data_IF_020676805369
#
_entry.id   IF_020676805369
#
_cell.length_a   1.000
_cell.length_b   1.000
_cell.length_c   1.000
_cell.angle_alpha   90.00
_cell.angle_beta   90.00
_cell.angle_gamma   90.00
#
_symmetry.space_group_name_H-M   'P 1'
#
loop_
_entity.id
_entity.type
_entity.pdbx_description
1 polymer ?
#
# COMPACT_ATOMS: atom_id res chain seq x y z
N UNK A 1 -4.08 -21.89 -0.64
CA UNK A 1 -3.48 -22.14 -0.18
C UNK A 1 -2.13 -22.22 -0.52
N UNK A 2 -1.31 -21.23 -0.80
CA UNK A 2 0.02 -21.13 -1.33
C UNK A 2 1.29 -21.81 -0.69
N UNK A 3 1.71 -22.91 -1.36
CA UNK A 3 2.78 -23.84 -0.61
C UNK A 3 3.85 -23.10 -0.73
N UNK A 4 4.71 -23.45 0.37
CA UNK A 4 6.34 -22.98 0.47
C UNK A 4 7.20 -23.22 -0.47
N UNK A 5 6.96 -23.80 -1.51
CA UNK A 5 7.51 -24.33 -2.43
C UNK A 5 7.59 -23.59 -4.44
N UNK A 6 6.57 -22.44 -3.47
CA UNK A 6 6.11 -21.67 -4.98
C UNK A 6 7.35 -20.53 -4.94
N UNK A 7 7.33 -19.97 -3.70
CA UNK A 7 8.10 -19.15 -3.62
C UNK A 7 9.51 -18.92 -4.59
N UNK A 8 9.98 -20.72 -4.98
CA UNK A 8 11.13 -20.90 -5.68
C UNK A 8 11.29 -21.11 -7.10
N UNK A 9 9.56 -21.22 -7.63
CA UNK A 9 9.59 -21.13 -9.13
C UNK A 9 9.50 -19.90 -9.99
N UNK A 10 10.56 -20.02 -9.98
CA UNK A 10 10.75 -18.58 -11.01
C UNK A 10 9.38 -18.14 -12.24
N UNK A 11 9.56 -17.36 -12.62
CA UNK A 11 8.66 -17.07 -14.37
C UNK A 11 7.35 -16.79 -14.15
N UNK A 12 6.71 -15.60 -13.56
CA UNK A 12 5.25 -15.06 -14.08
C UNK A 12 5.24 -14.37 -14.61
N UNK A 13 5.34 -14.49 -16.23
CA UNK A 13 5.76 -13.15 -16.88
C UNK A 13 4.11 -12.87 -17.55
N UNK A 14 4.07 -11.58 -16.86
CA UNK A 14 3.07 -10.57 -17.64
C UNK A 14 2.97 -9.77 -18.30
N UNK A 15 2.11 -9.72 -19.58
CA UNK A 15 1.78 -8.96 -20.89
C UNK A 15 2.59 -7.50 -20.71
N UNK A 16 3.44 -7.20 -21.48
CA UNK A 16 4.45 -6.08 -21.58
C UNK A 16 5.85 -5.88 -20.28
N UNK A 17 6.63 -6.74 -20.49
CA UNK A 17 8.26 -6.43 -19.95
C UNK A 17 8.32 -6.04 -17.87
N UNK A 18 7.53 -6.63 -17.54
CA UNK A 18 7.71 -6.18 -15.52
C UNK A 18 7.92 -7.61 -15.44
N UNK A 19 9.40 -8.01 -15.07
CA UNK A 19 9.70 -8.98 -14.81
C UNK A 19 10.08 -8.86 -13.32
N UNK A 20 9.42 -9.41 -12.51
CA UNK A 20 9.98 -9.25 -10.58
C UNK A 20 11.48 -9.62 -10.36
N UNK A 21 12.73 -8.85 -10.08
CA UNK A 21 14.00 -9.03 -10.00
C UNK A 21 13.87 -10.24 -9.23
N UNK A 22 14.61 -11.48 -8.39
CA UNK A 22 14.87 -12.65 -7.73
C UNK A 22 15.22 -11.36 -6.29
N UNK A 23 15.61 -11.72 -5.19
CA UNK A 23 16.44 -11.57 -4.36
C UNK A 23 18.00 -11.58 -4.93
N UNK A 24 18.02 -12.26 -5.27
CA UNK A 24 19.51 -12.52 -5.82
C UNK A 24 20.22 -11.05 -6.53
N UNK A 25 19.03 -10.41 -7.41
CA UNK A 25 18.86 -9.24 -8.41
C UNK A 25 18.82 -8.43 -7.48
N UNK A 26 18.11 -8.13 -6.79
CA UNK A 26 17.89 -7.24 -5.37
C UNK A 26 19.06 -7.01 -4.55
N UNK A 27 20.17 -7.70 -4.27
CA UNK A 27 21.03 -8.40 -3.03
C UNK A 27 22.50 -7.28 -4.15
N UNK A 28 22.57 -7.19 -5.40
CA UNK A 28 23.04 -6.39 -5.54
C UNK A 28 23.51 -5.08 -5.69
N UNK A 29 22.04 -4.50 -5.17
CA UNK A 29 21.96 -2.62 -5.03
C UNK A 29 21.48 -2.28 -3.61
N UNK A 30 22.40 -1.98 -3.01
CA UNK A 30 22.13 -2.25 -1.34
C UNK A 30 21.41 -0.90 -0.55
N UNK A 31 20.71 -0.19 -1.59
CA UNK A 31 19.15 0.89 -1.64
C UNK A 31 18.48 -0.07 -1.67
N UNK A 32 18.07 -0.94 -2.45
CA UNK A 32 16.89 -1.68 -2.82
C UNK A 32 17.10 -3.23 -1.51
N UNK A 33 18.58 -3.63 -1.21
CA UNK A 33 18.36 -4.09 -0.07
C UNK A 33 17.73 -3.86 1.13
N UNK A 34 18.22 -2.61 1.25
CA UNK A 34 17.99 -1.77 2.62
C UNK A 34 16.46 -1.45 2.57
N UNK A 35 15.53 -1.58 1.61
CA UNK A 35 14.14 -1.41 1.72
C UNK A 35 13.49 -2.64 1.72
N UNK A 36 14.01 -4.08 0.92
CA UNK A 36 14.04 -5.08 1.24
C UNK A 36 13.69 -5.74 2.29
N UNK A 37 14.87 -5.57 3.47
CA UNK A 37 15.22 -6.15 4.83
C UNK A 37 14.49 -5.14 5.69
N UNK A 38 14.14 -4.17 5.78
CA UNK A 38 13.64 -2.87 6.45
C UNK A 38 12.28 -3.70 7.01
N UNK A 39 12.43 -3.35 8.73
CA UNK A 39 11.50 -4.05 9.48
C UNK A 39 10.02 -3.53 9.01
N UNK A 40 8.92 -4.51 9.38
CA UNK A 40 7.40 -4.43 8.69
C UNK A 40 6.61 -3.46 9.77
N UNK A 41 7.09 -3.44 11.18
CA UNK A 41 6.22 -2.88 12.07
C UNK A 41 6.66 -1.36 11.82
N UNK A 42 7.57 -0.61 11.31
CA UNK A 42 8.13 0.80 10.99
C UNK A 42 7.52 1.01 9.74
N UNK A 43 7.69 2.70 9.72
CA UNK A 43 7.20 3.84 8.92
C UNK A 43 8.64 3.86 7.86
N UNK A 44 8.34 3.45 6.56
CA UNK A 44 9.62 3.31 5.52
C UNK A 44 9.20 4.17 4.14
N UNK A 45 9.98 5.15 4.45
CA UNK A 45 9.64 6.16 2.75
C UNK A 45 11.14 5.93 2.12
N UNK A 46 10.40 6.14 0.54
CA UNK A 46 11.60 5.20 -0.05
C UNK A 46 11.47 6.41 -1.70
N UNK A 47 12.48 7.23 -1.57
CA UNK A 47 12.92 8.13 -2.42
C UNK A 47 13.51 7.31 -3.55
N UNK A 48 13.23 7.67 -4.92
CA UNK A 48 14.06 7.63 -5.89
C UNK A 48 14.07 7.67 -7.58
N UNK A 49 15.04 7.58 -8.18
CA UNK A 49 14.52 8.23 -9.69
C UNK A 49 13.84 7.78 -10.67
N UNK A 50 12.83 7.66 -11.08
CA UNK A 50 11.88 7.38 -12.65
C UNK A 50 13.19 5.43 -12.76
N UNK A 51 12.10 4.59 -12.56
CA UNK A 51 13.54 3.67 -12.95
C UNK A 51 14.39 2.66 -12.42
N UNK A 52 14.03 3.14 -10.95
CA UNK A 52 14.83 2.73 -9.50
C UNK A 52 14.24 1.32 -9.34
N UNK A 53 13.62 0.65 -9.73
CA UNK A 53 12.97 -0.77 -8.97
C UNK A 53 11.58 -0.55 -7.88
N UNK A 54 11.08 0.94 -7.68
CA UNK A 54 10.38 1.22 -6.85
C UNK A 54 8.94 0.08 -6.72
N UNK A 55 8.34 0.32 -7.69
CA UNK A 55 6.88 -0.37 -7.77
C UNK A 55 7.41 -1.79 -7.54
N UNK A 56 8.70 -2.24 -7.89
CA UNK A 56 8.79 -3.97 -7.88
C UNK A 56 9.00 -3.90 -6.31
N UNK A 57 9.82 -3.21 -6.00
CA UNK A 57 9.83 -3.47 -4.23
C UNK A 57 8.94 -3.33 -3.62
N UNK A 58 7.84 -2.51 -3.67
CA UNK A 58 6.26 -2.90 -2.84
C UNK A 58 5.71 -3.82 -3.46
N UNK A 59 5.69 -4.83 -4.29
CA UNK A 59 4.91 -6.04 -5.26
C UNK A 59 5.95 -6.82 -4.13
N UNK A 60 7.56 -6.87 -3.91
CA UNK A 60 8.21 -8.16 -3.03
C UNK A 60 7.77 -7.84 -1.90
N UNK A 61 7.99 -6.44 -0.94
CA UNK A 61 7.31 -6.52 0.62
C UNK A 61 6.01 -6.80 0.40
N UNK A 62 5.22 -6.54 -0.40
CA UNK A 62 3.76 -7.07 -0.33
C UNK A 62 3.36 -8.77 -0.19
N UNK A 63 4.43 -9.36 -1.28
CA UNK A 63 4.39 -10.93 -1.06
C UNK A 63 4.84 -11.17 0.35
N UNK A 64 6.17 -10.81 0.79
CA UNK A 64 6.47 -11.16 2.10
C UNK A 64 5.42 -10.76 3.48
N UNK A 65 4.74 -9.99 3.37
CA UNK A 65 3.94 -10.03 4.17
C UNK A 65 3.22 -10.50 4.58
N UNK A 66 2.51 -11.36 3.05
CA UNK A 66 1.71 -12.26 3.04
C UNK A 66 2.12 -13.95 2.86
N UNK A 67 2.96 -13.94 3.27
CA UNK A 67 3.87 -15.52 3.51
C UNK A 67 3.44 -15.24 4.97
N UNK A 68 3.28 -14.37 5.76
CA UNK A 68 2.99 -14.05 7.17
C UNK A 68 1.33 -14.50 7.27
N UNK A 69 1.01 -15.29 7.83
CA UNK A 69 -0.54 -15.83 7.84
C UNK A 69 -1.21 -14.47 8.42
N UNK A 70 -0.97 -13.87 9.67
CA UNK A 70 -1.95 -12.87 10.51
C UNK A 70 -1.61 -11.23 9.70
N UNK A 71 -0.94 -11.22 8.52
CA UNK A 71 -0.75 -10.07 7.83
C UNK A 71 -1.79 -9.99 6.32
N UNK A 72 -2.32 -9.01 6.29
CA UNK A 72 -2.98 -8.24 5.42
C UNK A 72 -2.33 -7.00 4.88
N UNK A 73 -2.48 -6.70 3.75
CA UNK A 73 -1.82 -5.27 3.04
C UNK A 73 -3.09 -4.76 1.96
N UNK A 74 -3.45 -3.58 2.61
CA UNK A 74 -3.51 -2.55 1.93
C UNK A 74 -2.73 -2.04 0.57
N UNK A 75 -2.68 -1.99 -0.39
CA UNK A 75 -2.00 -1.11 -1.31
C UNK A 75 -2.73 0.20 -2.13
N UNK A 76 -1.98 1.20 -2.08
CA UNK A 76 -2.50 2.61 -2.17
C UNK A 76 -1.92 3.16 -3.12
N UNK A 77 -2.80 3.07 -4.65
CA UNK A 77 -1.80 3.47 -5.78
C UNK A 77 -2.69 4.53 -6.69
N UNK A 78 -1.68 5.39 -6.90
CA UNK A 78 -2.43 6.53 -8.05
C UNK A 78 -2.41 5.57 -9.67
N UNK A 79 -1.75 4.90 -10.21
CA UNK A 79 -1.30 3.81 -11.31
C UNK A 79 -2.13 2.40 -11.24
N UNK A 80 -3.17 2.56 -12.58
CA UNK A 80 -4.38 1.36 -12.86
C UNK A 80 -3.34 0.60 -12.93
N UNK A 81 -2.52 0.19 -13.70
CA UNK A 81 -1.33 -0.69 -14.33
C UNK A 81 -0.65 -1.25 -12.95
N UNK A 82 -0.12 -0.18 -11.78
CA UNK A 82 -0.06 -1.16 -10.91
C UNK A 82 -0.80 -1.35 -9.88
N UNK A 83 -2.52 -1.04 -9.79
CA UNK A 83 -3.32 -1.87 -9.02
C UNK A 83 -3.60 -3.03 -9.96
N UNK A 84 -3.51 -3.34 -11.25
CA UNK A 84 -3.42 -4.55 -12.22
C UNK A 84 -2.83 -5.26 -11.73
N UNK A 85 -1.56 -5.11 -12.10
CA UNK A 85 -0.55 -6.01 -11.64
C UNK A 85 -0.71 -6.62 -10.55
N UNK A 86 -1.18 -5.99 -9.30
CA UNK A 86 -0.98 -6.59 -7.64
C UNK A 86 -2.27 -7.30 -7.95
N UNK A 87 -3.08 -7.24 -8.71
CA UNK A 87 -4.42 -7.81 -8.37
C UNK A 87 -4.42 -9.14 -8.82
N UNK A 88 -3.42 -9.12 -10.45
CA UNK A 88 -2.67 -10.87 -10.87
C UNK A 88 -2.04 -11.50 -9.83
N UNK A 89 -1.25 -10.69 -10.01
CA UNK A 89 0.07 -11.37 -8.50
C UNK A 89 -1.13 -12.30 -7.17
N UNK A 90 -1.69 -11.47 -6.87
CA UNK A 90 -2.30 -11.45 -5.74
C UNK A 90 -3.96 -11.89 -6.06
N UNK A 91 -4.23 -12.75 -7.23
CA UNK A 91 -5.35 -13.22 -7.68
C UNK A 91 -5.89 -14.64 -6.66
N UNK A 92 -7.02 -14.26 -6.12
CA UNK A 92 -7.76 -15.59 -4.69
C UNK A 92 -7.13 -14.75 -3.61
N UNK A 93 -5.90 -13.99 -3.14
CA UNK A 93 -5.65 -13.91 -2.02
C UNK A 93 -6.54 -12.75 -1.53
N UNK A 94 -7.28 -13.06 -0.31
CA UNK A 94 -8.39 -11.97 0.36
C UNK A 94 -7.84 -11.14 1.09
N UNK A 95 -6.20 -11.25 1.42
CA UNK A 95 -5.85 -10.70 2.59
C UNK A 95 -5.08 -9.48 1.57
N UNK A 96 -5.58 -9.16 0.33
CA UNK A 96 -4.57 -8.48 -0.01
C UNK A 96 -5.95 -7.32 -0.91
N UNK A 97 -5.67 -6.03 -0.62
CA UNK A 97 -6.76 -5.31 -1.69
C UNK A 97 -5.55 -4.39 -1.95
N UNK A 98 -6.11 -3.84 -3.11
CA UNK A 98 -5.29 -2.59 -3.88
C UNK A 98 -6.40 -1.88 -4.61
N UNK A 99 -6.35 -0.46 -4.21
CA UNK A 99 -7.20 0.45 -4.12
C UNK A 99 -6.69 1.80 -4.69
N UNK A 100 -7.39 2.87 -5.65
CA UNK A 100 -6.60 4.24 -5.42
C UNK A 100 -7.01 5.03 -3.96
N UNK A 101 -6.31 6.31 -4.21
CA UNK A 101 -6.52 7.07 -2.68
C UNK A 101 -7.89 7.10 -2.18
N UNK A 102 -8.91 7.62 -3.56
CA UNK A 102 -10.32 8.41 -3.36
C UNK A 102 -11.20 6.82 -3.06
N UNK A 103 -11.20 5.74 -4.06
CA UNK A 103 -11.33 4.85 -3.69
C UNK A 103 -11.70 4.10 -2.27
N UNK A 104 -10.54 4.01 -1.67
CA UNK A 104 -9.83 3.89 -0.41
C UNK A 104 -10.64 4.90 0.84
N UNK A 105 -10.05 5.86 0.52
CA UNK A 105 -10.66 7.00 1.42
C UNK A 105 -12.18 7.37 1.59
N UNK A 106 -12.96 7.39 0.73
CA UNK A 106 -14.76 7.14 0.50
C UNK A 106 -14.90 5.91 1.30
N UNK A 107 -14.34 4.85 0.76
CA UNK A 107 -15.05 3.66 1.44
C UNK A 107 -14.70 3.48 2.77
N UNK A 108 -13.45 3.58 3.16
CA UNK A 108 -13.67 3.51 4.64
C UNK A 108 -14.16 4.68 5.53
N UNK A 109 -14.24 5.67 4.94
CA UNK A 109 -14.83 6.79 5.79
C UNK A 109 -16.06 6.46 6.16
N UNK A 110 -17.19 5.91 4.95
CA UNK A 110 -18.46 5.70 4.90
C UNK A 110 -18.68 4.67 6.21
N UNK A 111 -17.74 3.46 5.88
CA UNK A 111 -18.28 2.18 6.66
C UNK A 111 -17.89 2.56 8.05
N UNK A 112 -16.45 3.65 8.63
CA UNK A 112 -16.37 3.72 9.85
C UNK A 112 -17.11 4.82 10.19
N UNK A 113 -17.21 5.95 9.79
CA UNK A 113 -18.45 6.96 9.94
C UNK A 113 -19.60 7.05 10.24
N UNK A 114 -19.68 5.48 9.61
CA UNK A 114 -21.07 5.50 9.30
C UNK A 114 -22.39 6.13 8.60
N UNK A 115 -21.66 7.01 7.60
CA UNK A 115 -22.10 7.86 7.13
C UNK A 115 -22.38 7.86 5.25
N UNK A 116 -23.66 8.33 4.70
CA UNK A 116 -23.95 8.22 3.64
C UNK A 116 -22.75 9.29 2.31
N UNK A 117 -22.32 9.75 2.53
CA UNK A 117 -22.33 10.87 2.07
C UNK A 117 -20.47 11.72 2.88
N UNK A 118 -19.53 11.58 1.71
CA UNK A 118 -18.20 11.61 2.61
C UNK A 118 -17.95 13.49 2.32
N UNK A 119 -17.08 14.24 3.56
CA UNK A 119 -17.17 15.74 3.36
C UNK A 119 -16.61 16.08 2.09
N UNK A 120 -16.85 16.99 1.17
CA UNK A 120 -15.70 17.58 0.16
C UNK A 120 -16.38 19.29 0.27
N UNK A 121 -15.25 19.80 -0.18
CA UNK A 121 -15.03 21.50 -0.25
C UNK A 121 -15.78 21.53 -1.85
N UNK A 122 -15.24 20.62 -2.77
CA UNK A 122 -15.76 20.54 -3.82
C UNK A 122 -15.78 19.31 -4.33
N UNK A 123 -16.52 19.26 -5.53
CA UNK A 123 -16.84 17.72 -5.97
C UNK A 123 -14.83 17.03 -6.28
N UNK A 124 -14.89 15.82 -5.66
CA UNK A 124 -13.48 15.13 -5.58
C UNK A 124 -12.83 15.87 -5.18
N UNK A 125 -12.58 16.80 -4.24
CA UNK A 125 -11.80 17.39 -3.47
C UNK A 125 -12.19 17.13 -1.73
N UNK A 126 -11.84 15.89 -1.01
CA UNK A 126 -11.81 16.16 0.20
C UNK A 126 -11.67 17.35 1.40
N UNK A 127 -13.13 16.72 2.48
CA UNK A 127 -12.20 17.85 3.13
C UNK A 127 -12.27 17.25 4.63
N UNK A 128 -10.73 16.92 4.10
CA UNK A 128 -9.81 16.26 5.31
C UNK A 128 -9.94 17.05 6.87
N UNK A 129 -10.18 18.19 7.24
CA UNK A 129 -10.68 18.20 8.03
C UNK A 129 -11.70 18.03 9.15
N UNK A 130 -13.07 18.33 8.47
CA UNK A 130 -14.36 17.93 8.85
C UNK A 130 -14.43 16.44 9.17
N UNK A 131 -13.58 15.41 7.93
CA UNK A 131 -13.33 14.00 8.26
C UNK A 131 -13.11 13.87 9.39
N UNK A 132 -11.46 14.08 9.88
CA UNK A 132 -10.63 13.91 11.01
C UNK A 132 -11.33 14.44 11.88
N UNK A 133 -12.34 15.61 12.48
CA UNK A 133 -12.74 15.53 13.68
C UNK A 133 -13.79 15.07 13.54
N UNK A 134 -14.69 14.49 12.57
CA UNK A 134 -15.91 13.55 12.73
C UNK A 134 -15.33 12.30 13.49
N UNK A 135 -14.20 12.23 12.62
CA UNK A 135 -13.50 10.73 13.08
C UNK A 135 -12.96 10.19 14.90
N UNK A 136 -12.24 11.63 14.84
CA UNK A 136 -12.07 11.71 15.97
C UNK A 136 -13.13 12.00 17.43
N UNK A 137 -14.02 12.87 16.87
CA UNK A 137 -15.24 12.88 17.86
C UNK A 137 -16.19 11.87 18.17
N UNK A 138 -15.90 10.13 17.02
CA UNK A 138 -16.00 8.99 17.31
C UNK A 138 -15.24 8.18 17.74
N UNK A 139 -14.50 8.42 18.15
CA UNK A 139 -13.12 7.40 18.49
C UNK A 139 -12.84 6.31 17.95
N UNK A 140 -12.96 7.08 16.52
CA UNK A 140 -12.47 5.74 15.31
C UNK A 140 -11.16 6.06 15.10
N UNK A 141 -10.39 4.84 15.48
CA UNK A 141 -8.63 5.06 15.13
C UNK A 141 -9.35 3.72 13.81
N UNK A 142 -8.41 4.35 12.44
CA UNK A 142 -8.66 3.61 11.82
C UNK A 142 -7.69 2.57 11.88
N UNK A 143 -7.95 0.98 11.81
CA UNK A 143 -6.65 -0.31 12.10
C UNK A 143 -6.40 -0.70 10.68
N UNK A 144 -5.54 -0.21 10.07
CA UNK A 144 -4.93 -0.57 9.18
C UNK A 144 -3.02 -1.51 9.53
N UNK A 145 -3.22 -2.15 9.08
CA UNK A 145 -1.78 -3.33 9.43
C UNK A 145 -0.56 -2.83 8.90
N UNK A 146 -0.75 -2.75 7.17
CA UNK A 146 0.10 -2.33 6.35
C UNK A 146 -0.33 -1.98 5.59
N UNK A 147 0.04 -0.56 5.18
CA UNK A 147 -0.45 0.00 4.12
C UNK A 147 0.58 0.51 3.22
N UNK A 148 0.84 0.21 1.71
CA UNK A 148 1.80 0.06 1.15
C UNK A 148 1.20 1.54 0.06
N UNK A 149 2.38 2.64 0.03
CA UNK A 149 1.84 3.63 -1.32
C UNK A 149 3.29 3.73 -2.39
N UNK A 150 2.16 3.46 -3.47
CA UNK A 150 3.37 3.61 -4.70
C UNK A 150 2.97 5.12 -5.82
N UNK A 151 3.88 6.31 -5.64
CA UNK A 151 3.60 7.80 -6.19
C UNK A 151 3.59 8.48 -4.99
N UNK A 152 3.69 8.24 -4.50
CA UNK A 152 3.41 9.33 -3.04
C UNK A 152 3.39 10.71 -2.99
N UNK A 153 4.26 10.95 -4.14
CA UNK A 153 4.36 12.32 -5.07
C UNK A 153 2.87 13.18 -5.09
N UNK A 154 2.63 11.72 -5.94
CA UNK A 154 1.03 12.67 -6.41
C UNK A 154 -0.05 12.45 -5.04
N UNK A 155 -0.10 11.98 -3.94
CA UNK A 155 -0.89 12.33 -2.85
C UNK A 155 -0.62 13.97 -1.95
N UNK A 156 -2.27 13.86 -1.83
CA UNK A 156 -2.10 15.55 -1.05
C UNK A 156 -1.60 14.58 -0.09
N UNK A 157 -1.03 15.90 0.65
CA UNK A 157 -0.12 16.42 1.85
C UNK A 157 -0.98 15.72 3.26
N UNK A 158 -2.32 15.87 2.96
CA UNK A 158 -3.17 15.65 4.19
C UNK A 158 -2.85 14.25 4.11
N UNK A 159 -2.86 13.02 3.16
CA UNK A 159 -3.52 12.19 3.59
C UNK A 159 -2.33 11.19 4.08
N UNK A 160 -0.61 11.93 4.03
CA UNK A 160 0.82 11.69 4.17
C UNK A 160 0.38 11.91 5.33
N UNK A 161 0.29 13.14 6.31
CA UNK A 161 0.38 13.76 7.95
C UNK A 161 0.09 12.55 8.71
N UNK A 162 -1.75 12.14 8.34
CA UNK A 162 -2.32 11.66 9.21
C UNK A 162 -1.87 10.47 9.18
N UNK A 163 -1.54 9.57 8.56
CA UNK A 163 -0.68 7.72 9.16
C UNK A 163 0.14 8.36 10.51
N UNK A 164 1.11 9.69 10.59
CA UNK A 164 1.56 10.00 11.94
C UNK A 164 0.80 9.77 13.11
N UNK A 165 -0.34 10.47 13.06
CA UNK A 165 -1.15 11.14 14.02
C UNK A 165 -1.93 9.83 14.40
N UNK A 166 -2.49 9.17 13.91
CA UNK A 166 -3.46 8.43 13.67
C UNK A 166 -3.61 7.34 14.48
N UNK A 167 -2.56 6.59 15.33
CA UNK A 167 -2.66 5.77 15.71
C UNK A 167 -2.24 4.26 15.09
N UNK A 168 -1.69 4.02 14.00
CA UNK A 168 -1.33 3.51 13.57
C UNK A 168 0.41 3.30 13.68
N UNK A 169 0.57 2.41 14.35
CA UNK A 169 1.50 1.77 15.63
C UNK A 169 1.94 0.68 14.04
N UNK A 170 1.21 0.44 12.64
CA UNK A 170 2.28 -0.77 12.02
C UNK A 170 1.84 -0.55 10.49
N UNK A 171 2.60 0.34 10.24
CA UNK A 171 2.00 1.01 8.68
C UNK A 171 3.33 1.13 8.05
N UNK A 172 3.48 0.11 7.18
CA UNK A 172 4.53 0.36 6.34
C UNK A 172 4.40 1.40 5.11
N UNK A 173 3.98 2.54 4.75
CA UNK A 173 3.85 3.38 4.00
C UNK A 173 4.72 3.74 2.61
N UNK A 174 5.34 2.83 2.23
CA UNK A 174 6.28 3.49 0.28
C UNK A 174 5.67 4.24 0.23
N UNK A 175 5.98 5.71 -0.10
CA UNK A 175 5.63 6.51 -1.48
C UNK A 175 6.78 7.06 -1.99
#
# INVERSE_FOLDING_TARGET
MFSSADLRSGYCSLENDMRLPTYDEIKHDERQLAVYEAPFDESLFVAGPPGSGKTVLVIRRAQMLLAKPDHSVMIITYNRMLRRLIAQLTAGEQRVQAQTMHSFVYGHYREKANVTKVPEIKQYKLDWYVMFETLQRHGIHPHLTHVITDEGQDLPTEFCSNHRHGGCRRGTGVA
#
